data_IF_557247537859
#
_entry.id   IF_557247537859
#
_cell.length_a   1.000
_cell.length_b   1.000
_cell.length_c   1.000
_cell.angle_alpha   90.00
_cell.angle_beta   90.00
_cell.angle_gamma   90.00
#
_symmetry.space_group_name_H-M   'P 1'
#
loop_
_entity.id
_entity.type
_entity.pdbx_description
1 polymer ?
#
# COMPACT_ATOMS: atom_id res chain seq x y z
N UNK A 1 17.56 -12.97 -10.81
CA UNK A 1 17.69 -11.88 -10.29
C UNK A 1 19.45 -12.94 -9.93
N UNK A 2 20.06 -12.92 -9.97
CA UNK A 2 21.65 -13.57 -9.40
C UNK A 2 21.73 -12.37 -8.77
N UNK A 3 22.06 -11.48 -8.49
CA UNK A 3 22.92 -10.87 -7.20
C UNK A 3 22.18 -11.43 -5.83
N UNK A 4 20.79 -11.43 -5.85
CA UNK A 4 20.04 -12.27 -3.87
C UNK A 4 21.73 -13.95 -4.21
N UNK A 5 21.52 -14.39 -4.80
CA UNK A 5 21.74 -15.82 -4.92
C UNK A 5 22.99 -15.98 -4.32
N UNK A 6 24.31 -14.66 -4.54
CA UNK A 6 25.54 -15.19 -4.02
C UNK A 6 26.06 -14.75 -2.64
N UNK A 7 24.96 -13.29 -2.54
CA UNK A 7 24.85 -12.62 -0.89
C UNK A 7 24.36 -13.26 -0.01
N UNK A 8 23.10 -14.50 -0.56
CA UNK A 8 22.52 -15.24 0.91
C UNK A 8 23.44 -16.39 1.10
N UNK A 9 24.74 -16.21 0.38
CA UNK A 9 25.83 -17.23 1.05
C UNK A 9 27.03 -16.88 2.05
N UNK A 10 26.72 -15.42 1.83
CA UNK A 10 28.03 -14.16 2.46
C UNK A 10 27.16 -13.61 3.71
N UNK A 11 25.85 -13.80 3.60
CA UNK A 11 25.32 -12.55 4.86
C UNK A 11 24.02 -13.72 5.07
N UNK A 12 23.84 -12.83 6.67
CA UNK A 12 22.98 -14.30 6.94
C UNK A 12 21.26 -13.39 6.93
N UNK A 13 20.87 -13.56 5.79
CA UNK A 13 19.75 -12.99 5.45
C UNK A 13 18.46 -13.82 6.17
N UNK A 14 17.95 -13.58 7.03
CA UNK A 14 16.91 -14.68 7.18
C UNK A 14 15.34 -14.14 6.81
N UNK A 15 14.95 -15.70 6.27
CA UNK A 15 13.21 -15.15 5.78
C UNK A 15 12.23 -15.46 6.74
N UNK A 16 11.33 -14.26 6.41
CA UNK A 16 10.74 -13.71 7.93
C UNK A 16 9.31 -13.72 6.95
N UNK A 17 8.73 -13.41 5.61
CA UNK A 17 7.78 -13.42 5.51
C UNK A 17 7.87 -14.05 3.77
N UNK A 18 7.05 -14.94 3.58
CA UNK A 18 5.95 -15.60 2.42
C UNK A 18 5.34 -13.99 2.13
N UNK A 19 4.80 -12.75 1.00
CA UNK A 19 4.05 -12.45 0.48
C UNK A 19 3.22 -13.03 -0.77
N UNK A 20 2.44 -12.40 -1.15
CA UNK A 20 2.08 -12.30 -2.75
C UNK A 20 0.99 -11.07 -3.15
N UNK A 21 1.24 -11.27 -4.25
CA UNK A 21 0.88 -9.78 -4.91
C UNK A 21 -0.26 -10.10 -5.57
N UNK A 22 -1.58 -9.49 -5.48
CA UNK A 22 -2.63 -9.84 -6.15
C UNK A 22 -2.94 -8.08 -6.75
N UNK A 23 -3.35 -8.63 -8.26
CA UNK A 23 -4.41 -7.23 -9.22
C UNK A 23 -5.49 -7.35 -9.58
N UNK A 24 -6.24 -6.71 -9.57
CA UNK A 24 -7.52 -6.03 -10.08
C UNK A 24 -7.55 -5.09 -11.13
N UNK A 25 -8.23 -5.55 -12.13
CA UNK A 25 -8.13 -4.32 -13.34
C UNK A 25 -9.58 -3.21 -13.28
N UNK A 26 -8.54 -2.40 -13.36
CA UNK A 26 -10.23 -0.95 -13.53
C UNK A 26 -11.15 -1.55 -14.18
N UNK A 27 -12.21 -1.48 -13.50
CA UNK A 27 -13.43 -1.46 -14.50
C UNK A 27 -14.59 -0.24 -14.77
N UNK A 28 -15.71 -0.17 -15.31
CA UNK A 28 -16.19 1.17 -15.57
C UNK A 28 -17.75 1.08 -14.28
N UNK A 29 -17.88 -0.52 -13.89
CA UNK A 29 -19.16 -0.76 -13.38
C UNK A 29 -19.62 -0.29 -11.95
N UNK A 30 -18.78 0.56 -11.63
CA UNK A 30 -19.03 1.29 -10.15
C UNK A 30 -20.15 2.47 -10.36
N UNK A 31 -20.71 2.55 -9.54
CA UNK A 31 -21.47 3.77 -8.72
C UNK A 31 -21.38 5.09 -9.23
N UNK A 32 -21.17 6.17 -9.05
CA UNK A 32 -20.67 7.59 -9.24
C UNK A 32 -20.87 8.29 -7.50
N UNK A 33 -22.05 7.45 -7.24
CA UNK A 33 -22.48 8.04 -5.43
C UNK A 33 -21.40 7.29 -4.67
N UNK A 34 -20.54 7.93 -3.66
CA UNK A 34 -20.14 7.50 -2.72
C UNK A 34 -19.64 8.73 -1.94
N UNK A 35 -20.02 8.24 -0.11
CA UNK A 35 -19.40 9.12 0.86
C UNK A 35 -18.31 9.13 0.82
N UNK A 36 -17.23 9.00 0.50
CA UNK A 36 -15.97 9.01 0.35
C UNK A 36 -15.35 9.77 -0.53
N UNK A 37 -14.48 11.08 -0.26
CA UNK A 37 -13.81 11.66 -1.49
C UNK A 37 -12.12 11.49 -1.30
N UNK A 38 -11.03 11.21 -1.62
CA UNK A 38 -9.91 10.72 -2.02
C UNK A 38 -9.22 12.80 -2.37
N UNK A 39 -8.13 13.22 -1.41
CA UNK A 39 -7.78 14.41 -1.90
C UNK A 39 -6.49 14.13 -1.56
N UNK A 40 -5.75 15.05 -2.45
CA UNK A 40 -4.21 14.68 -2.40
C UNK A 40 -3.68 15.14 -0.92
N UNK A 41 -2.61 14.89 -0.34
CA UNK A 41 -1.85 15.21 0.75
C UNK A 41 -1.44 16.49 0.44
N UNK A 42 -1.21 17.35 1.41
CA UNK A 42 -0.44 18.42 1.51
C UNK A 42 0.78 18.46 2.79
N UNK A 43 0.85 19.53 3.19
CA UNK A 43 2.25 19.55 4.58
C UNK A 43 1.27 19.38 5.45
N UNK A 44 0.35 20.25 5.67
CA UNK A 44 -0.42 20.85 6.76
C UNK A 44 -1.11 18.93 6.87
N UNK A 45 -1.51 18.46 6.62
CA UNK A 45 -2.09 16.74 6.54
C UNK A 45 -0.49 15.31 7.30
N UNK A 46 0.59 16.08 7.31
CA UNK A 46 1.68 15.75 7.85
C UNK A 46 1.38 15.26 9.35
N UNK A 47 0.89 15.80 9.88
CA UNK A 47 0.59 15.68 11.26
C UNK A 47 -0.34 14.75 11.57
N UNK A 48 -1.50 14.79 10.79
CA UNK A 48 -2.75 13.97 11.07
C UNK A 48 -1.76 12.16 10.42
N UNK A 49 -1.26 12.21 8.88
CA UNK A 49 -0.71 11.01 8.92
C UNK A 49 0.19 10.53 9.58
N UNK A 50 1.00 11.04 10.41
CA UNK A 50 2.12 11.29 11.52
C UNK A 50 1.30 10.05 12.60
N UNK A 51 0.29 10.73 13.20
CA UNK A 51 -0.10 10.22 14.38
C UNK A 51 -1.19 8.74 13.99
N UNK A 52 -1.83 8.79 12.62
CA UNK A 52 -2.77 7.70 11.80
C UNK A 52 -1.72 6.45 12.29
N UNK A 53 -0.37 6.87 11.36
CA UNK A 53 0.72 5.70 11.61
C UNK A 53 0.64 5.00 12.76
N UNK A 54 1.81 6.23 13.24
CA UNK A 54 2.01 5.45 14.71
C UNK A 54 1.06 5.08 15.41
N UNK A 55 -0.54 5.55 15.70
CA UNK A 55 -1.39 4.52 15.94
C UNK A 55 -2.25 3.13 15.32
N UNK A 56 -1.69 3.42 13.91
CA UNK A 56 -1.28 1.89 13.35
C UNK A 56 -0.65 0.91 13.84
N UNK A 57 0.93 1.05 13.84
CA UNK A 57 1.73 0.70 14.07
C UNK A 57 1.28 -0.45 15.06
N UNK A 58 1.08 -0.28 16.09
CA UNK A 58 0.83 -0.75 17.52
C UNK A 58 -0.28 -2.65 17.32
N UNK A 59 -0.74 -2.15 16.09
CA UNK A 59 -1.53 -3.41 15.55
C UNK A 59 -0.72 -4.79 14.74
N UNK A 60 0.62 -4.16 14.69
CA UNK A 60 1.53 -5.11 13.25
C UNK A 60 2.42 -5.11 14.15
N UNK A 61 3.38 -5.96 13.97
CA UNK A 61 4.65 -6.77 14.55
C UNK A 61 6.00 -6.42 13.72
N UNK A 62 5.75 -5.83 12.15
CA UNK A 62 6.65 -5.48 11.19
C UNK A 62 5.71 -4.23 10.74
N UNK A 63 7.09 -2.72 10.85
CA UNK A 63 6.47 -2.00 10.31
C UNK A 63 7.80 -0.99 10.13
N UNK A 64 8.25 0.06 9.51
CA UNK A 64 9.29 0.97 9.25
C UNK A 64 8.52 1.82 10.50
N UNK A 65 10.24 2.39 10.86
CA UNK A 65 10.09 3.84 12.07
C UNK A 65 10.45 5.01 11.23
N UNK A 66 10.04 5.57 10.57
CA UNK A 66 10.43 7.31 9.65
C UNK A 66 10.84 7.75 10.57
N UNK A 67 12.03 8.85 10.25
CA UNK A 67 11.72 9.88 10.48
C UNK A 67 11.35 10.85 9.93
N UNK A 68 11.59 12.18 10.63
CA UNK A 68 10.73 13.13 9.50
C UNK A 68 10.63 13.84 8.56
N UNK A 69 12.11 13.20 8.03
CA UNK A 69 12.55 13.75 6.32
C UNK A 69 11.49 12.28 5.83
N UNK A 70 11.69 11.38 6.38
CA UNK A 70 11.40 10.14 5.32
C UNK A 70 9.87 10.22 5.79
N UNK A 71 9.36 10.54 6.70
CA UNK A 71 8.00 10.40 6.75
C UNK A 71 7.12 11.83 5.77
N UNK A 72 7.55 12.66 5.69
CA UNK A 72 7.29 13.89 4.54
C UNK A 72 7.56 13.21 3.07
N UNK A 73 8.92 12.66 3.00
CA UNK A 73 9.70 12.33 1.65
C UNK A 73 8.44 10.96 1.34
N UNK A 74 7.73 9.86 1.59
CA UNK A 74 7.44 8.99 1.51
C UNK A 74 5.37 9.39 1.66
N UNK A 75 5.07 10.25 2.12
CA UNK A 75 3.70 10.66 2.48
C UNK A 75 3.26 12.12 1.85
N UNK A 76 4.16 12.88 1.68
CA UNK A 76 4.24 13.98 0.49
C UNK A 76 4.05 13.71 -0.77
N UNK A 77 2.56 13.95 -1.74
CA UNK A 77 2.54 13.67 -3.05
C UNK A 77 3.92 14.35 -3.53
N UNK A 78 4.00 13.69 -4.30
CA UNK A 78 5.42 13.72 -5.00
C UNK A 78 5.55 13.20 -6.64
N UNK A 79 4.92 13.99 -7.58
CA UNK A 79 4.31 13.18 -9.14
C UNK A 79 5.73 12.39 -9.82
N UNK A 80 5.40 11.11 -10.07
CA UNK A 80 6.35 10.42 -10.01
C UNK A 80 6.81 9.32 -9.29
N UNK A 81 6.68 9.70 -8.26
CA UNK A 81 7.50 9.05 -7.35
C UNK A 81 6.16 8.24 -6.21
N UNK A 82 5.82 9.15 -5.41
CA UNK A 82 4.56 8.72 -4.29
C UNK A 82 3.63 9.46 -4.82
N UNK A 83 2.48 8.87 -4.60
CA UNK A 83 1.25 9.83 -4.15
C UNK A 83 0.75 9.85 -3.36
N UNK A 84 0.37 10.30 -2.47
CA UNK A 84 -0.47 10.00 -1.05
C UNK A 84 -1.82 10.71 -1.60
N UNK A 85 -3.07 10.43 -0.88
CA UNK A 85 -4.34 10.44 -0.69
C UNK A 85 -5.03 10.43 0.62
N UNK A 86 -5.76 11.81 1.41
CA UNK A 86 -6.15 11.55 2.69
C UNK A 86 -7.60 10.99 1.95
N UNK A 87 -8.28 9.39 3.09
CA UNK A 87 -9.26 9.60 2.71
C UNK A 87 -10.33 10.38 3.64
N UNK A 88 -11.14 10.83 2.89
CA UNK A 88 -12.41 11.85 4.00
C UNK A 88 -13.49 11.28 3.45
N UNK A 89 -14.33 10.70 5.13
CA UNK A 89 -15.40 9.85 4.88
C UNK A 89 -16.19 11.32 5.42
N UNK A 90 -17.35 11.62 4.87
CA UNK A 90 -18.90 12.40 5.41
C UNK A 90 -17.68 14.13 5.75
N UNK A 91 -16.77 14.49 4.82
CA UNK A 91 -15.81 15.86 5.25
C UNK A 91 -15.06 15.08 6.08
N UNK A 92 -14.55 14.21 6.98
CA UNK A 92 -14.03 13.66 8.27
C UNK A 92 -12.77 12.78 7.95
N UNK A 93 -11.09 13.26 8.02
CA UNK A 93 -10.09 12.45 7.41
C UNK A 93 -10.13 11.15 8.00
N UNK A 94 -10.34 9.65 7.99
CA UNK A 94 -10.60 8.33 8.11
C UNK A 94 -9.18 7.61 7.35
N UNK A 95 -8.20 8.43 6.66
CA UNK A 95 -7.04 7.41 6.15
C UNK A 95 -6.70 8.02 5.39
N UNK A 96 -5.40 7.25 5.50
CA UNK A 96 -4.43 7.65 4.18
C UNK A 96 -3.78 6.44 3.01
N UNK A 97 -4.31 6.64 1.67
CA UNK A 97 -3.59 6.06 0.66
C UNK A 97 -2.33 6.39 0.48
N UNK A 98 -1.05 5.82 0.41
CA UNK A 98 -0.39 5.98 -0.43
C UNK A 98 0.33 5.04 -1.45
N UNK A 99 0.76 5.27 -3.10
CA UNK A 99 1.00 4.27 -3.88
C UNK A 99 2.03 5.23 -4.98
N UNK A 100 2.10 4.31 -5.70
CA UNK A 100 2.73 4.47 -6.89
C UNK A 100 2.76 4.22 -8.22
N UNK A 101 3.07 4.65 -9.55
CA UNK A 101 2.37 4.14 -10.77
C UNK A 101 3.54 4.06 -11.57
N UNK A 102 3.26 2.92 -11.94
CA UNK A 102 4.27 2.01 -12.37
C UNK A 102 3.74 1.70 -13.80
N UNK A 103 4.60 2.14 -15.00
CA UNK A 103 4.03 1.88 -16.33
C UNK A 103 5.11 1.00 -16.80
N UNK A 104 3.95 -0.06 -17.48
CA UNK A 104 4.65 -1.83 -17.37
C UNK A 104 4.28 -2.00 -19.28
N UNK A 105 5.29 -2.70 -19.50
CA UNK A 105 5.20 -3.33 -20.83
C UNK A 105 5.65 -1.91 -22.10
N UNK A 106 6.36 -1.44 -21.69
CA UNK A 106 6.49 -0.28 -22.85
C UNK A 106 5.87 0.58 -23.23
N UNK A 107 5.18 1.19 -21.53
CA UNK A 107 4.05 2.18 -21.28
C UNK A 107 2.45 1.63 -21.96
N UNK A 108 2.35 0.76 -21.94
CA UNK A 108 1.07 0.02 -22.63
C UNK A 108 -0.21 -0.52 -21.58
N UNK A 109 0.66 -0.42 -20.16
CA UNK A 109 0.08 -0.63 -19.10
C UNK A 109 0.11 0.09 -17.84
N UNK A 110 -0.73 1.20 -17.17
CA UNK A 110 -0.31 1.75 -15.90
C UNK A 110 -0.65 0.99 -14.99
N UNK A 111 -0.15 1.02 -13.85
CA UNK A 111 -1.03 0.10 -12.99
C UNK A 111 -0.16 0.81 -11.27
N UNK A 112 -1.17 1.13 -10.74
CA UNK A 112 -1.15 1.85 -9.45
C UNK A 112 -0.83 0.57 -8.43
N UNK A 113 0.48 1.15 -7.84
CA UNK A 113 1.00 -0.58 -6.98
C UNK A 113 0.86 0.31 -5.30
N UNK A 114 -0.03 -0.35 -4.28
CA UNK A 114 -0.33 0.03 -3.08
C UNK A 114 0.67 -0.12 -1.68
N UNK A 115 1.14 0.83 -1.46
CA UNK A 115 2.28 1.06 -0.58
C UNK A 115 1.89 1.02 0.65
N UNK A 116 0.84 1.79 0.64
CA UNK A 116 0.43 1.80 2.71
C UNK A 116 -0.88 2.16 2.14
N UNK A 117 -1.69 1.34 2.44
CA UNK A 117 -3.29 1.51 3.41
C UNK A 117 -3.67 2.04 5.13
N UNK A 118 -3.92 2.77 5.05
CA UNK A 118 -4.69 3.45 6.81
C UNK A 118 -6.34 3.42 6.37
N UNK A 119 -6.63 2.78 6.87
CA UNK A 119 -8.10 3.41 7.10
C UNK A 119 -9.09 3.33 8.27
N UNK A 120 -9.19 4.11 8.89
CA UNK A 120 -10.13 4.06 10.17
C UNK A 120 -11.77 3.73 10.30
N UNK A 121 -12.32 4.00 9.01
CA UNK A 121 -13.59 3.39 8.74
C UNK A 121 -13.80 2.28 8.63
N UNK A 122 -15.60 2.16 8.44
CA UNK A 122 -15.90 0.43 8.36
C UNK A 122 -16.43 -0.02 6.37
N UNK A 123 -16.51 1.25 5.73
CA UNK A 123 -17.60 0.87 4.59
C UNK A 123 -15.77 0.92 3.39
N UNK A 124 -15.08 -0.40 3.19
CA UNK A 124 -14.11 -0.64 2.72
C UNK A 124 -14.99 -0.99 0.68
N UNK A 125 -16.60 -1.16 1.30
CA UNK A 125 -17.09 -0.98 -0.57
C UNK A 125 -16.82 0.18 -1.07
N UNK A 126 -17.21 1.40 -0.24
CA UNK A 126 -17.39 2.91 -0.61
C UNK A 126 -16.02 3.19 -1.35
N UNK A 127 -14.90 3.44 0.04
CA UNK A 127 -13.88 3.80 -0.57
C UNK A 127 -13.24 2.87 -1.61
N UNK A 128 -13.13 1.62 -1.81
CA UNK A 128 -12.82 0.39 -3.09
C UNK A 128 -13.04 1.48 -4.48
N UNK A 129 -14.98 2.25 -4.53
CA UNK A 129 -15.09 2.11 -5.63
C UNK A 129 -14.30 3.45 -5.93
N UNK A 130 -13.99 4.70 -4.84
CA UNK A 130 -13.43 5.91 -4.83
C UNK A 130 -11.71 6.00 -5.10
N UNK A 131 -11.40 4.72 -4.43
CA UNK A 131 -10.41 4.52 -5.58
C UNK A 131 -10.00 3.66 -7.24
N UNK A 132 -11.19 3.12 -7.41
CA UNK A 132 -11.48 2.73 -8.33
C UNK A 132 -11.57 3.86 -9.85
N UNK A 133 -12.49 5.08 -9.07
CA UNK A 133 -12.92 6.02 -9.86
C UNK A 133 -11.68 7.11 -9.90
N UNK A 134 -10.53 6.88 -9.12
CA UNK A 134 -9.14 7.86 -9.08
C UNK A 134 -8.38 7.26 -10.19
N UNK A 135 -8.52 5.77 -10.09
CA UNK A 135 -7.55 4.85 -11.42
C UNK A 135 -8.17 5.69 -12.48
N UNK A 136 -9.20 5.11 -12.56
CA UNK A 136 -9.89 5.39 -14.38
C UNK A 136 -9.39 6.95 -14.62
N UNK A 137 -10.02 7.91 -13.57
CA UNK A 137 -9.89 9.79 -14.12
C UNK A 137 -7.93 9.43 -14.45
N UNK A 138 -7.31 8.79 -13.81
CA UNK A 138 -5.66 9.03 -13.98
C UNK A 138 -5.01 8.12 -15.48
N UNK A 139 -6.15 7.32 -15.63
CA UNK A 139 -5.69 6.11 -16.66
C UNK A 139 -4.90 5.38 -16.70
N UNK A 140 -5.47 4.84 -15.07
CA UNK A 140 -4.68 3.60 -14.46
C UNK A 140 -5.18 2.23 -14.67
N UNK A 141 -4.53 1.07 -15.32
CA UNK A 141 -5.04 -0.39 -15.69
C UNK A 141 -6.00 -0.67 -14.49
N UNK A 142 -4.89 -1.09 -13.90
CA UNK A 142 -4.86 -1.67 -12.75
C UNK A 142 -4.23 -1.47 -11.51
N UNK A 143 -4.63 -2.05 -10.43
CA UNK A 143 -4.41 -1.94 -9.07
C UNK A 143 -3.31 -3.51 -8.45
N UNK A 144 -2.51 -3.14 -8.31
CA UNK A 144 -1.76 -3.92 -7.45
C UNK A 144 -1.61 -4.35 -6.04
N UNK A 145 -1.17 -4.68 -4.79
CA UNK A 145 -1.28 -4.53 -3.94
C UNK A 145 -0.77 -5.96 -3.20
N UNK A 146 0.48 -5.84 -2.31
CA UNK A 146 0.74 -7.35 -1.28
C UNK A 146 -0.59 -7.51 -0.45
N UNK A 147 -0.20 -8.88 0.02
CA UNK A 147 -1.46 -9.48 0.99
C UNK A 147 -1.22 -9.13 2.17
N UNK A 148 -0.51 -7.72 2.62
CA UNK A 148 -0.31 -6.99 4.04
C UNK A 148 -1.30 -6.16 4.75
N UNK A 149 -0.83 -5.89 5.48
CA UNK A 149 -1.82 -4.92 6.42
C UNK A 149 -3.16 -4.94 6.29
N UNK A 150 -4.23 -3.62 5.54
CA UNK A 150 -5.58 -3.29 5.25
C UNK A 150 -5.89 -4.15 3.88
N UNK A 151 -4.85 -4.09 3.44
CA UNK A 151 -4.98 -4.68 1.63
C UNK A 151 -5.33 -5.82 2.07
N UNK A 152 -5.19 -6.67 2.79
CA UNK A 152 -6.10 -8.13 2.88
C UNK A 152 -7.92 -8.00 3.13
N UNK A 153 -8.30 -6.93 3.43
CA UNK A 153 -9.45 -6.18 3.05
C UNK A 153 -10.03 -6.21 1.60
N UNK A 154 -9.34 -5.91 0.96
CA UNK A 154 -9.85 -5.33 -0.05
C UNK A 154 -10.19 -6.55 -1.52
N UNK A 155 -8.62 -7.39 -0.67
CA UNK A 155 -8.63 -8.89 -1.60
C UNK A 155 -9.25 -9.85 -1.97
N UNK A 156 -9.57 -9.80 -0.21
CA UNK A 156 -10.71 -10.60 0.21
C UNK A 156 -12.49 -10.32 -0.46
N UNK A 157 -12.57 -8.84 0.00
CA UNK A 157 -13.93 -8.61 -0.64
C UNK A 157 -13.91 -8.34 -1.77
N UNK A 158 -13.20 -8.21 -2.90
CA UNK A 158 -12.88 -7.33 -4.34
C UNK A 158 -12.29 -8.39 -5.39
N UNK A 159 -12.60 -8.94 -6.33
CA UNK A 159 -11.98 -10.41 -7.03
C UNK A 159 -10.55 -10.26 -7.22
N UNK A 160 -9.47 -9.98 -6.64
CA UNK A 160 -8.07 -9.38 -6.92
C UNK A 160 -7.60 -10.77 -7.73
N UNK A 161 -7.17 -10.87 -8.58
CA UNK A 161 -6.26 -11.95 -9.34
C UNK A 161 -5.13 -12.73 -8.18
N UNK A 162 -4.44 -13.87 -7.68
CA UNK A 162 -3.35 -13.91 -7.21
C UNK A 162 -2.49 -13.78 -8.38
N UNK A 163 -1.44 -13.40 -8.06
CA UNK A 163 -0.32 -13.31 -9.04
C UNK A 163 0.96 -14.05 -8.14
N UNK A 164 2.24 -13.66 -8.36
CA UNK A 164 3.26 -13.66 -8.11
C UNK A 164 3.54 -13.50 -6.67
N UNK A 165 4.21 -14.75 -5.80
CA UNK A 165 4.84 -14.80 -4.25
C UNK A 165 6.59 -14.01 -4.45
N UNK A 166 6.47 -13.18 -3.22
CA UNK A 166 7.87 -12.40 -2.82
C UNK A 166 7.98 -13.15 -1.50
N UNK A 167 8.93 -12.41 -1.22
CA UNK A 167 9.62 -12.65 0.39
C UNK A 167 10.46 -11.64 0.78
N UNK A 168 10.01 -11.19 2.35
CA UNK A 168 10.98 -10.48 2.78
C UNK A 168 12.02 -11.17 3.52
N UNK A 169 12.98 -10.46 3.53
CA UNK A 169 14.20 -11.01 4.19
C UNK A 169 14.74 -10.08 5.11
N UNK A 170 15.28 -10.19 6.39
CA UNK A 170 15.84 -9.44 6.88
C UNK A 170 17.52 -9.68 7.48
N UNK A 171 18.11 -8.58 7.12
CA UNK A 171 20.07 -8.91 7.36
C UNK A 171 20.07 -9.07 9.32
N UNK A 172 20.87 -9.47 9.78
CA UNK A 172 21.21 -9.66 11.12
C UNK A 172 19.80 -9.32 12.36
N UNK A 173 18.61 -9.89 11.97
CA UNK A 173 17.28 -10.17 12.61
C UNK A 173 16.66 -11.00 13.10
N UNK A 174 16.62 -11.63 14.07
CA UNK A 174 16.21 -13.06 14.21
C UNK A 174 15.05 -12.50 15.35
N UNK A 175 13.53 -12.90 14.26
CA UNK A 175 12.37 -12.76 14.88
C UNK A 175 11.99 -14.37 15.76
N UNK A 176 11.51 -14.35 16.71
CA UNK A 176 10.89 -15.37 17.22
C UNK A 176 9.41 -16.08 16.81
N UNK A 177 9.70 -17.10 15.68
CA UNK A 177 8.52 -17.11 15.21
C UNK A 177 8.24 -17.34 13.31
N UNK A 178 7.26 -17.33 13.19
CA UNK A 178 7.13 -16.88 11.99
C UNK A 178 6.05 -15.17 11.55
N UNK A 179 6.10 -14.72 10.54
CA UNK A 179 5.34 -13.78 10.69
C UNK A 179 4.56 -13.97 9.54
N UNK A 180 2.89 -13.58 9.67
CA UNK A 180 2.20 -13.76 8.41
C UNK A 180 2.31 -12.08 7.75
N UNK A 181 1.61 -12.68 6.32
CA UNK A 181 1.33 -11.01 5.84
C UNK A 181 0.64 -9.94 6.39
N UNK A 182 -0.03 -10.29 7.40
CA UNK A 182 -1.19 -9.55 8.13
C UNK A 182 -0.51 -9.13 9.27
N UNK A 183 0.69 -9.83 9.48
CA UNK A 183 1.57 -8.88 10.52
C UNK A 183 2.36 -7.61 10.36
N UNK A 184 2.47 -6.98 8.94
CA UNK A 184 3.05 -6.53 8.20
C UNK A 184 2.55 -5.42 7.96
N UNK A 185 3.22 -3.76 8.06
CA UNK A 185 1.79 -2.83 8.07
C UNK A 185 2.17 -2.18 6.56
N UNK A 186 3.59 -2.48 5.99
CA UNK A 186 4.36 -1.29 4.90
C UNK A 186 4.86 -2.19 3.31
N UNK A 187 4.53 -1.72 2.43
CA UNK A 187 5.41 -2.79 1.32
C UNK A 187 6.59 -2.03 1.18
N UNK A 188 7.86 -2.84 1.56
CA UNK A 188 8.77 -2.25 1.30
C UNK A 188 9.56 -2.32 -0.49
N UNK A 189 9.19 -1.19 -1.09
CA UNK A 189 9.66 -0.99 -2.46
C UNK A 189 11.03 -0.66 -2.74
#
# INVERSE_FOLDING_TARGET
>A
MPFFKIEQKRLPFNHICRMKFYSYATNNTLSPNSSHVLKHSTSTDMVYIKQLYNTSCSRYKCYPIFDEYQSIYIHSSKPGVYESLIIMENGIRKGVLTYVVNDMMNYKYRVMEIVLLLYEGTDYTDLFKQINKHCRAKKIDAILCLNIGENNKFIKKFNFVPGFDTYLYMYNYHINGTLRPSDILFNFI
#
